data_IF_392856816515
#
_entry.id   IF_392856816515
#
_cell.length_a   1.000
_cell.length_b   1.000
_cell.length_c   1.000
_cell.angle_alpha   90.00
_cell.angle_beta   90.00
_cell.angle_gamma   90.00
#
_symmetry.space_group_name_H-M   'P 1'
#
loop_
_entity.id
_entity.type
_entity.pdbx_description
1 polymer ?
#
# COMPACT_ATOMS: atom_id res chain seq x y z
N UNK A 1 0.53 -60.32 16.40
CA UNK A 1 2.14 -60.26 17.48
C UNK A 1 3.28 -60.07 15.56
N UNK A 2 3.94 -59.09 15.58
CA UNK A 2 5.35 -58.39 16.33
C UNK A 2 6.21 -58.89 15.62
N UNK A 3 7.34 -58.28 14.78
CA UNK A 3 8.26 -57.76 14.58
C UNK A 3 8.64 -57.12 13.63
N UNK A 4 8.70 -55.70 13.31
CA UNK A 4 9.60 -54.92 13.74
C UNK A 4 11.19 -55.24 13.60
N UNK A 5 11.86 -54.50 12.76
CA UNK A 5 13.31 -54.54 12.46
C UNK A 5 13.56 -53.20 12.16
N UNK A 6 14.11 -53.03 13.81
CA UNK A 6 14.85 -51.51 13.83
C UNK A 6 16.48 -51.50 13.59
N UNK A 7 17.14 -50.97 12.84
CA UNK A 7 18.59 -50.60 13.05
C UNK A 7 18.63 -49.27 12.79
N UNK A 8 18.10 -48.69 14.19
CA UNK A 8 19.80 -47.81 15.31
C UNK A 8 20.48 -47.14 14.41
N UNK A 9 20.43 -45.90 14.90
CA UNK A 9 21.33 -44.87 14.78
C UNK A 9 22.55 -44.91 15.62
N UNK A 10 23.55 -44.89 14.91
CA UNK A 10 25.27 -44.40 16.02
C UNK A 10 25.56 -43.16 15.58
N UNK A 11 25.67 -42.36 16.55
CA UNK A 11 26.06 -40.85 16.92
C UNK A 11 27.48 -41.10 17.19
N UNK A 12 28.58 -41.27 16.85
CA UNK A 12 29.73 -40.62 18.20
C UNK A 12 30.60 -39.22 17.19
N UNK A 13 30.03 -38.37 18.41
CA UNK A 13 30.92 -36.78 17.74
C UNK A 13 32.70 -37.07 17.79
N UNK A 14 33.40 -36.36 17.27
CA UNK A 14 34.80 -36.36 17.54
C UNK A 14 34.69 -34.83 16.92
N UNK A 15 35.22 -33.58 17.80
CA UNK A 15 35.89 -32.86 17.71
C UNK A 15 37.24 -32.19 17.23
N UNK A 16 37.73 -31.94 16.11
CA UNK A 16 39.04 -31.88 15.79
C UNK A 16 39.15 -29.86 15.64
N UNK A 17 39.30 -29.29 16.41
CA UNK A 17 39.33 -27.85 16.77
C UNK A 17 40.54 -27.51 15.52
N UNK A 18 40.24 -26.90 14.90
CA UNK A 18 41.26 -25.66 13.88
C UNK A 18 40.25 -24.61 13.82
N UNK A 19 40.77 -23.93 14.66
CA UNK A 19 40.48 -22.25 14.87
C UNK A 19 40.46 -21.65 13.70
N UNK A 20 40.09 -21.00 12.38
CA UNK A 20 40.51 -20.16 11.69
C UNK A 20 39.22 -19.08 11.50
N UNK A 21 39.52 -17.66 11.79
CA UNK A 21 38.41 -16.90 11.71
C UNK A 21 38.20 -16.62 10.60
N UNK A 22 36.61 -16.81 10.55
CA UNK A 22 36.01 -16.29 9.39
C UNK A 22 34.18 -16.34 9.54
N UNK A 23 33.79 -14.68 10.09
CA UNK A 23 32.24 -15.29 10.15
C UNK A 23 31.57 -16.05 9.19
N UNK A 24 30.49 -16.74 9.16
CA UNK A 24 29.51 -17.29 8.69
C UNK A 24 28.87 -16.48 7.90
N UNK A 25 29.44 -16.16 6.26
CA UNK A 25 28.38 -15.47 5.66
C UNK A 25 27.14 -16.35 5.90
N UNK A 26 26.01 -15.25 5.96
CA UNK A 26 24.70 -15.98 5.79
C UNK A 26 24.31 -15.91 4.51
N UNK A 27 24.36 -17.06 4.04
CA UNK A 27 23.56 -17.41 2.86
C UNK A 27 22.40 -17.11 2.43
N UNK A 28 22.59 -16.00 1.47
CA UNK A 28 21.68 -15.14 0.82
C UNK A 28 20.90 -15.87 0.45
N UNK A 29 19.26 -15.94 0.76
CA UNK A 29 17.98 -16.82 -0.39
C UNK A 29 18.04 -15.57 -1.02
N UNK A 30 18.27 -16.39 -1.99
CA UNK A 30 18.13 -15.63 -3.53
C UNK A 30 16.94 -16.09 -4.43
N UNK A 31 16.12 -16.71 -3.94
CA UNK A 31 14.74 -16.90 -4.36
C UNK A 31 14.16 -16.03 -4.03
N UNK A 32 14.43 -14.79 -6.37
CA UNK A 32 13.79 -14.02 -6.74
C UNK A 32 12.85 -14.99 -7.59
N UNK A 33 11.51 -14.91 -6.89
CA UNK A 33 10.27 -15.01 -7.98
C UNK A 33 10.22 -14.27 -8.88
N UNK A 34 10.17 -15.28 -10.33
CA UNK A 34 9.55 -14.33 -11.73
C UNK A 34 8.06 -14.09 -11.86
N UNK A 35 7.74 -12.60 -11.37
CA UNK A 35 6.49 -12.20 -11.13
C UNK A 35 5.94 -12.40 -12.63
N UNK A 36 4.63 -12.69 -12.54
CA UNK A 36 3.25 -13.17 -13.48
C UNK A 36 2.69 -12.13 -13.95
N UNK A 37 3.05 -11.05 -13.30
CA UNK A 37 1.52 -9.86 -13.34
C UNK A 37 2.91 -8.17 -12.95
N UNK A 38 2.38 -7.33 -12.76
CA UNK A 38 2.84 -6.06 -12.48
C UNK A 38 3.44 -5.65 -10.99
N UNK A 39 4.58 -4.76 -10.92
CA UNK A 39 5.10 -4.56 -9.49
C UNK A 39 4.84 -3.57 -9.45
N UNK A 40 4.50 -2.71 -8.29
CA UNK A 40 5.22 -1.71 -7.68
C UNK A 40 6.45 -0.92 -7.60
N UNK A 41 6.90 -0.19 -8.66
CA UNK A 41 8.41 0.50 -8.78
C UNK A 41 8.90 1.54 -8.01
N UNK A 42 7.56 2.58 -7.78
CA UNK A 42 8.13 3.95 -7.38
C UNK A 42 7.19 4.26 -6.24
N UNK A 43 7.43 4.78 -5.04
CA UNK A 43 6.59 5.45 -4.35
C UNK A 43 7.06 6.71 -3.52
N UNK A 44 6.97 7.77 -4.13
CA UNK A 44 6.70 9.03 -4.05
C UNK A 44 5.86 9.68 -3.43
N UNK A 45 5.80 9.85 -1.24
CA UNK A 45 4.91 10.03 -0.94
C UNK A 45 4.91 11.35 0.29
N UNK A 46 6.47 11.37 0.52
CA UNK A 46 6.72 12.84 1.29
C UNK A 46 6.51 13.81 0.87
N UNK A 47 6.49 13.93 -0.45
CA UNK A 47 6.31 15.30 -1.05
C UNK A 47 7.57 16.07 -0.32
N UNK A 48 8.08 17.51 -0.82
CA UNK A 48 8.55 18.87 -0.82
C UNK A 48 8.46 19.61 -0.25
N UNK A 49 9.01 20.56 -0.02
CA UNK A 49 8.50 21.72 0.48
C UNK A 49 9.10 23.08 -0.01
N UNK A 50 8.52 24.34 -0.28
CA UNK A 50 8.93 25.85 -0.48
C UNK A 50 9.14 26.48 0.59
N UNK A 51 9.89 27.41 0.23
CA UNK A 51 10.40 28.20 1.64
C UNK A 51 9.73 29.84 1.40
N UNK A 52 8.90 30.01 2.31
CA UNK A 52 8.47 31.32 2.31
C UNK A 52 9.52 32.64 1.92
N UNK A 53 8.62 33.80 2.12
CA UNK A 53 9.58 35.01 2.00
C UNK A 53 10.01 34.90 3.89
N UNK A 54 8.98 34.89 4.69
CA UNK A 54 9.00 34.57 5.93
C UNK A 54 10.04 33.60 6.75
N UNK A 55 10.95 33.10 5.86
CA UNK A 55 11.58 31.87 6.63
C UNK A 55 10.59 30.31 6.89
N UNK A 56 9.32 30.63 6.66
CA UNK A 56 8.63 29.35 7.05
C UNK A 56 8.48 28.38 5.74
N UNK A 57 8.66 27.06 6.00
CA UNK A 57 8.06 26.08 4.91
C UNK A 57 6.80 25.86 4.54
N UNK A 58 6.21 26.15 3.42
CA UNK A 58 4.89 25.78 3.32
C UNK A 58 5.28 24.20 2.23
N UNK A 59 4.58 23.14 2.82
CA UNK A 59 4.45 21.72 2.67
C UNK A 59 3.85 21.62 1.23
N UNK A 60 4.24 20.75 0.27
CA UNK A 60 4.04 21.01 -1.09
C UNK A 60 4.19 18.82 -1.10
N UNK A 61 2.71 18.52 -0.80
CA UNK A 61 2.37 17.01 -1.10
C UNK A 61 0.59 16.54 -1.53
N UNK A 62 0.95 17.51 -2.70
CA UNK A 62 0.09 16.49 -3.88
C UNK A 62 0.45 16.11 -4.50
N UNK A 63 2.10 16.10 -4.41
CA UNK A 63 3.07 15.92 -5.91
C UNK A 63 3.07 14.26 -5.05
N UNK A 64 2.35 13.61 -4.65
CA UNK A 64 2.75 12.03 -4.32
C UNK A 64 2.12 11.54 -5.74
N UNK A 65 3.09 10.09 -5.52
CA UNK A 65 2.94 9.70 -7.30
C UNK A 65 3.09 8.19 -6.86
N UNK A 66 2.32 7.12 -7.19
CA UNK A 66 2.94 5.37 -7.49
C UNK A 66 3.23 5.03 -9.01
N UNK A 67 4.39 4.32 -9.17
CA UNK A 67 5.12 4.08 -10.27
C UNK A 67 4.55 2.53 -10.60
N UNK A 68 3.89 2.22 -11.40
CA UNK A 68 3.67 0.51 -11.30
C UNK A 68 4.60 0.20 -13.07
N UNK A 69 5.67 -0.84 -12.63
CA UNK A 69 6.08 -1.57 -14.12
C UNK A 69 5.44 -2.69 -14.33
N UNK A 70 5.66 -3.33 -15.65
CA UNK A 70 5.33 -4.24 -16.05
C UNK A 70 6.79 -5.22 -16.51
N UNK A 71 7.02 -6.21 -15.45
CA UNK A 71 8.31 -6.96 -15.63
C UNK A 71 8.06 -8.10 -16.69
N UNK A 72 6.56 -8.73 -17.23
CA UNK A 72 6.76 -9.75 -17.97
C UNK A 72 7.05 -9.60 -19.58
N UNK A 73 6.96 -10.31 -20.26
CA UNK A 73 7.44 -10.15 -21.93
C UNK A 73 5.90 -10.02 -22.50
N UNK A 74 4.82 -9.92 -22.13
CA UNK A 74 3.35 -10.07 -22.98
C UNK A 74 3.07 -8.60 -21.89
N UNK A 75 1.94 -7.99 -22.81
CA UNK A 75 1.13 -6.67 -22.25
C UNK A 75 0.30 -6.99 -21.18
N UNK A 76 -0.26 -6.29 -20.66
CA UNK A 76 -0.84 -6.61 -19.21
C UNK A 76 -2.44 -6.14 -19.04
N UNK A 77 -3.36 -5.81 -19.08
CA UNK A 77 -4.88 -5.62 -18.81
C UNK A 77 -4.68 -4.80 -17.49
N UNK A 78 -4.79 -3.60 -17.10
CA UNK A 78 -5.57 -2.85 -15.84
C UNK A 78 -7.12 -3.17 -15.69
N UNK A 79 -7.93 -4.28 -16.27
CA UNK A 79 -9.04 -4.70 -15.90
C UNK A 79 -9.28 -5.42 -14.93
N UNK A 80 -9.72 -5.32 -13.51
CA UNK A 80 -10.17 -5.27 -12.21
C UNK A 80 -8.60 -5.49 -11.42
N UNK A 81 -7.92 -4.25 -11.98
CA UNK A 81 -6.73 -4.10 -11.22
C UNK A 81 -7.37 -2.80 -10.33
N UNK A 82 -6.57 -2.91 -8.53
CA UNK A 82 -7.21 -1.85 -7.99
C UNK A 82 -5.80 -1.60 -7.47
N UNK A 83 -5.64 -0.16 -7.14
CA UNK A 83 -4.79 -0.08 -5.52
C UNK A 83 -5.51 0.00 -4.47
N UNK A 84 -5.06 -0.59 -3.46
CA UNK A 84 -5.70 -1.16 -1.68
C UNK A 84 -4.78 -0.52 -1.23
N UNK A 85 -5.22 0.44 0.15
CA UNK A 85 -4.10 0.49 1.21
C UNK A 85 -4.84 -0.14 2.46
N UNK A 86 -3.95 -0.81 3.52
CA UNK A 86 -4.21 -1.46 4.49
C UNK A 86 -4.86 -0.52 5.55
N UNK A 87 -5.65 -1.34 6.36
CA UNK A 87 -6.20 -0.88 7.20
C UNK A 87 -5.09 -0.79 8.18
N UNK A 88 -4.52 -1.60 8.93
CA UNK A 88 -3.70 -1.59 10.11
C UNK A 88 -2.19 -0.48 9.02
N UNK A 89 -1.68 0.29 10.53
CA UNK A 89 -0.86 1.09 10.19
C UNK A 89 0.70 0.13 9.85
N UNK A 90 1.02 0.26 9.52
CA UNK A 90 2.51 -0.09 9.01
C UNK A 90 3.32 -0.14 10.18
N UNK A 91 3.14 0.40 11.40
CA UNK A 91 4.11 0.71 12.40
C UNK A 91 3.72 -0.07 13.62
N UNK A 92 2.24 -0.13 13.82
CA UNK A 92 1.65 -0.10 14.81
C UNK A 92 1.87 -1.88 14.99
N UNK A 93 2.22 -2.04 16.35
CA UNK A 93 1.34 -3.66 16.83
C UNK A 93 -0.14 -3.77 17.17
N UNK A 94 0.17 -5.29 16.43
CA UNK A 94 -1.80 -5.19 15.78
C UNK A 94 -1.59 -6.40 17.07
N UNK A 95 -2.45 -5.94 18.13
CA UNK A 95 -2.87 -7.05 18.91
C UNK A 95 -4.68 -7.32 18.70
N UNK A 96 -4.84 -8.38 18.51
CA UNK A 96 -6.21 -8.98 18.34
C UNK A 96 -6.69 -9.68 19.27
N UNK A 97 -7.89 -9.19 20.37
CA UNK A 97 -8.60 -10.05 21.63
C UNK A 97 -9.11 -11.51 21.68
N UNK A 98 -9.03 -11.61 20.15
CA UNK A 98 -9.04 -13.46 19.68
C UNK A 98 -8.08 -13.56 18.76
N UNK A 99 -7.60 -14.91 18.56
CA UNK A 99 -6.91 -15.46 18.02
C UNK A 99 -7.26 -15.60 16.82
N UNK A 100 -8.47 -16.14 16.63
CA UNK A 100 -9.42 -16.41 15.01
C UNK A 100 -10.12 -14.96 14.41
N UNK A 101 -9.74 -13.34 15.10
CA UNK A 101 -9.75 -12.46 14.53
C UNK A 101 -8.33 -11.98 13.63
N UNK A 102 -7.48 -12.64 14.03
CA UNK A 102 -6.40 -12.10 13.00
C UNK A 102 -6.54 -12.90 11.52
N UNK A 103 -7.09 -12.31 10.62
CA UNK A 103 -7.13 -12.52 9.32
C UNK A 103 -5.75 -12.22 8.22
N UNK A 104 -5.08 -11.87 8.82
CA UNK A 104 -3.48 -11.53 7.84
C UNK A 104 -2.90 -12.29 7.09
N UNK A 105 -3.32 -13.66 7.47
CA UNK A 105 -2.67 -14.60 6.79
C UNK A 105 -3.34 -15.22 5.78
N UNK A 106 -4.60 -14.88 5.72
CA UNK A 106 -5.52 -15.45 4.58
C UNK A 106 -5.63 -14.41 3.71
N UNK A 107 -6.21 -13.12 4.25
CA UNK A 107 -6.62 -12.09 3.61
C UNK A 107 -5.57 -10.84 3.90
N UNK A 108 -5.64 -9.80 2.96
CA UNK A 108 -5.32 -8.11 2.81
C UNK A 108 -6.45 -7.62 3.30
N UNK A 109 -6.41 -7.05 4.67
CA UNK A 109 -7.32 -5.90 5.02
C UNK A 109 -7.56 -4.98 4.78
N UNK A 110 -8.62 -4.54 3.82
CA UNK A 110 -8.38 -3.38 3.05
C UNK A 110 -8.78 -1.80 3.73
N UNK A 111 -8.54 -0.98 3.84
CA UNK A 111 -9.37 0.58 3.96
C UNK A 111 -10.00 1.32 3.25
N UNK A 112 -8.89 1.51 2.26
CA UNK A 112 -8.90 2.00 0.87
C UNK A 112 -9.03 1.56 -0.25
N UNK A 113 -9.54 1.52 -1.07
CA UNK A 113 -9.00 1.01 -2.41
C UNK A 113 -9.91 1.70 -4.07
N UNK A 114 -9.05 1.90 -5.14
CA UNK A 114 -9.29 2.79 -5.97
C UNK A 114 -9.02 1.96 -7.57
N UNK A 115 -9.41 1.98 -8.27
CA UNK A 115 -9.77 0.96 -9.02
C UNK A 115 -8.98 1.88 -10.81
N UNK A 116 -8.40 1.22 -11.89
CA UNK A 116 -7.85 1.92 -12.55
C UNK A 116 -9.54 2.19 -13.57
N UNK A 117 -9.92 3.41 -14.53
CA UNK A 117 -11.17 3.72 -15.18
C UNK A 117 -11.01 2.41 -16.39
N UNK A 118 -11.92 2.65 -17.13
CA UNK A 118 -11.98 2.29 -18.68
C UNK A 118 -11.43 3.57 -19.41
N UNK A 119 -11.22 3.42 -20.87
CA UNK A 119 -11.06 4.28 -21.52
C UNK A 119 -12.13 4.63 -22.38
N UNK A 120 -12.16 5.92 -23.24
CA UNK A 120 -13.81 6.71 -23.70
C UNK A 120 -14.79 5.61 -24.31
N UNK A 121 -13.96 4.81 -25.32
CA UNK A 121 -14.44 3.53 -25.82
C UNK A 121 -15.12 2.55 -25.08
N UNK A 122 -14.79 2.37 -23.88
CA UNK A 122 -15.30 1.32 -22.82
C UNK A 122 -14.47 0.33 -22.55
N UNK A 123 -12.95 0.23 -22.78
CA UNK A 123 -11.99 -0.93 -22.69
C UNK A 123 -11.08 -0.54 -21.66
N UNK A 124 -10.12 -1.96 -21.16
CA UNK A 124 -9.39 -1.07 -20.62
C UNK A 124 -8.20 -1.16 -20.78
N UNK A 125 -6.90 -0.02 -19.94
CA UNK A 125 -6.40 0.62 -20.51
C UNK A 125 -5.08 -0.60 -20.38
N UNK A 126 -4.31 -0.70 -21.21
CA UNK A 126 -2.85 -1.76 -21.41
C UNK A 126 -1.61 -1.45 -21.46
N UNK A 127 -1.35 -2.02 -19.90
CA UNK A 127 0.61 -1.80 -19.80
C UNK A 127 1.68 -2.88 -21.16
N UNK A 128 1.94 -2.09 -21.46
CA UNK A 128 3.10 -2.85 -22.18
C UNK A 128 4.14 -3.70 -21.78
N UNK A 129 4.49 -4.44 -22.43
CA UNK A 129 5.84 -5.31 -21.34
C UNK A 129 7.03 -4.60 -21.30
N UNK A 130 7.50 -4.26 -20.43
CA UNK A 130 8.40 -3.43 -19.69
C UNK A 130 7.99 -2.12 -20.24
N UNK A 131 6.90 -1.71 -19.70
CA UNK A 131 6.46 -0.16 -19.94
C UNK A 131 6.27 0.08 -17.93
N UNK A 132 6.71 1.28 -17.61
CA UNK A 132 6.01 1.86 -16.54
C UNK A 132 4.60 2.94 -16.80
N UNK A 133 3.51 3.00 -15.68
CA UNK A 133 3.08 3.76 -15.42
C UNK A 133 2.94 4.64 -14.77
N UNK A 134 2.62 6.10 -14.91
CA UNK A 134 2.58 6.75 -13.15
C UNK A 134 1.05 7.43 -12.50
N UNK A 135 0.79 7.02 -11.48
CA UNK A 135 -0.37 7.14 -10.93
C UNK A 135 -0.28 8.38 -9.84
N UNK A 136 -0.78 9.54 -10.57
CA UNK A 136 -0.41 10.61 -9.37
C UNK A 136 -1.62 11.27 -8.56
N UNK A 137 -1.31 11.71 -7.53
CA UNK A 137 -2.31 12.27 -6.48
C UNK A 137 -2.59 13.40 -7.47
N UNK A 138 -2.01 14.28 -7.95
CA UNK A 138 -2.38 15.32 -9.04
C UNK A 138 -1.65 15.34 -9.86
N UNK A 139 -2.16 14.93 -11.60
CA UNK A 139 -1.29 14.78 -12.63
C UNK A 139 -0.75 16.73 -12.73
N UNK A 140 -0.35 17.50 -12.55
CA UNK A 140 0.18 18.88 -12.62
C UNK A 140 1.58 19.14 -13.08
N UNK A 141 1.72 20.27 -13.42
CA UNK A 141 3.34 20.11 -13.03
C UNK A 141 2.97 20.99 -11.65
N UNK A 142 3.57 20.59 -10.81
CA UNK A 142 3.31 21.20 -8.94
C UNK A 142 4.37 22.59 -9.15
N UNK A 143 5.34 22.75 -9.86
CA UNK A 143 6.46 24.21 -10.06
C UNK A 143 5.77 25.14 -10.43
N UNK A 144 4.89 24.74 -11.77
CA UNK A 144 4.15 26.14 -12.57
C UNK A 144 2.90 26.29 -11.65
N UNK A 145 2.24 25.15 -11.15
CA UNK A 145 0.79 25.11 -10.52
C UNK A 145 0.67 26.03 -9.02
N UNK A 146 2.23 25.86 -8.73
CA UNK A 146 2.70 26.77 -7.54
C UNK A 146 2.84 28.00 -7.19
N UNK A 147 3.43 28.64 -8.75
CA UNK A 147 3.82 29.52 -8.65
C UNK A 147 2.15 30.75 -9.65
N UNK A 148 1.49 29.80 -10.35
CA UNK A 148 -0.04 30.16 -10.78
C UNK A 148 -0.66 30.15 -9.30
N UNK A 149 -0.89 29.62 -8.66
CA UNK A 149 -1.16 29.49 -7.06
C UNK A 149 -1.04 31.22 -6.49
N UNK A 150 0.39 31.32 -6.26
CA UNK A 150 1.35 32.17 -5.18
C UNK A 150 0.74 33.78 -6.70
N UNK A 151 0.39 33.89 -7.78
CA UNK A 151 -0.14 34.83 -8.43
C UNK A 151 -1.21 34.92 -8.36
N UNK A 152 -2.37 34.04 -8.71
CA UNK A 152 -3.60 34.54 -8.35
C UNK A 152 -3.96 35.18 -7.20
N UNK A 153 -3.33 34.81 -5.73
CA UNK A 153 -3.39 35.27 -4.21
C UNK A 153 -2.46 36.77 -4.20
N UNK A 154 -1.89 37.26 -5.37
CA UNK A 154 -1.14 38.69 -5.27
C UNK A 154 0.11 38.21 -4.86
N UNK A 155 0.60 37.63 -4.74
CA UNK A 155 2.16 37.12 -4.12
C UNK A 155 3.00 36.76 -5.52
N UNK A 156 4.37 37.19 -5.17
CA UNK A 156 5.18 37.32 -5.75
C UNK A 156 6.21 35.93 -5.54
N UNK A 157 6.19 35.12 -7.20
CA UNK A 157 6.77 33.81 -6.85
C UNK A 157 8.43 33.91 -6.69
N UNK A 158 8.89 34.91 -7.19
CA UNK A 158 10.17 35.12 -7.23
C UNK A 158 11.21 35.33 -5.53
N UNK A 159 10.40 35.67 -4.76
CA UNK A 159 10.18 35.71 -2.99
C UNK A 159 10.39 34.28 -2.32
N UNK A 160 9.52 33.27 -3.17
CA UNK A 160 9.73 32.15 -2.68
C UNK A 160 11.22 31.23 -3.12
N UNK A 161 11.51 30.20 -2.48
CA UNK A 161 12.38 29.20 -2.67
C UNK A 161 12.42 27.86 -2.87
N UNK A 162 12.87 27.14 -3.45
CA UNK A 162 12.18 25.74 -3.69
C UNK A 162 11.74 25.32 -4.82
N UNK A 163 10.63 26.12 -5.19
CA UNK A 163 9.58 25.70 -5.99
C UNK A 163 10.36 25.08 -7.64
N UNK A 164 11.21 25.36 -7.73
CA UNK A 164 11.82 25.04 -9.01
C UNK A 164 12.58 22.98 -8.84
N UNK A 165 12.13 23.07 -7.24
CA UNK A 165 12.41 21.39 -6.92
C UNK A 165 10.88 20.57 -7.22
N UNK A 166 10.02 21.13 -7.05
CA UNK A 166 8.63 20.24 -7.44
C UNK A 166 8.87 19.72 -8.65
N UNK A 167 7.99 18.20 -8.72
CA UNK A 167 7.86 17.28 -9.59
C UNK A 167 6.72 18.05 -10.74
N UNK A 168 7.21 17.71 -11.88
CA UNK A 168 6.45 18.01 -13.15
C UNK A 168 5.63 16.51 -13.37
N UNK A 169 4.25 16.26 -13.08
CA UNK A 169 3.04 15.02 -13.00
C UNK A 169 2.77 15.56 -14.09
N UNK A 170 2.67 16.48 -14.82
CA UNK A 170 1.49 16.71 -16.10
C UNK A 170 1.42 15.78 -16.89
N UNK A 171 2.54 14.81 -16.98
CA UNK A 171 2.13 13.74 -17.80
C UNK A 171 1.92 12.28 -17.52
N UNK A 172 1.47 12.07 -16.03
CA UNK A 172 1.08 10.64 -15.43
C UNK A 172 0.00 9.71 -16.47
N UNK A 173 0.13 8.59 -16.37
CA UNK A 173 -1.40 8.18 -16.59
C UNK A 173 -2.21 7.74 -15.95
N UNK A 174 -2.55 8.47 -15.08
CA UNK A 174 -4.10 8.63 -14.00
C UNK A 174 -3.80 9.26 -13.10
N UNK A 175 -4.96 9.71 -12.53
CA UNK A 175 -4.85 10.49 -11.11
C UNK A 175 -5.60 9.72 -10.12
N UNK A 176 -5.51 10.22 -9.16
CA UNK A 176 -6.71 9.77 -8.09
C UNK A 176 -7.08 11.11 -7.51
N UNK A 177 -6.73 12.15 -7.23
CA UNK A 177 -6.54 13.41 -6.08
C UNK A 177 -8.12 14.93 -7.10
N UNK A 178 -7.78 15.38 -6.02
CA UNK A 178 -8.97 16.77 -6.63
C UNK A 178 -8.20 17.78 -7.64
N UNK A 179 -8.74 18.68 -8.37
CA UNK A 179 -8.27 20.08 -8.96
C UNK A 179 -6.69 19.33 -9.43
N UNK A 180 -6.87 17.95 -10.55
CA UNK A 180 -5.83 17.67 -11.14
C UNK A 180 -6.06 18.13 -12.74
N UNK A 181 -5.66 17.10 -13.76
CA UNK A 181 -5.95 17.68 -14.79
C UNK A 181 -6.97 17.36 -15.55
N UNK A 182 -7.80 17.70 -16.58
CA UNK A 182 -9.16 17.15 -16.59
C UNK A 182 -8.99 16.28 -17.92
N UNK A 183 -7.74 16.09 -18.73
CA UNK A 183 -7.18 15.34 -19.81
C UNK A 183 -6.08 14.09 -19.13
N UNK A 184 -6.48 13.54 -17.95
CA UNK A 184 -5.81 12.89 -17.28
C UNK A 184 -6.78 11.88 -16.60
N UNK A 185 -6.73 10.91 -16.89
CA UNK A 185 -8.17 9.69 -16.58
C UNK A 185 -7.68 9.45 -14.75
N UNK A 186 -9.07 9.60 -14.39
CA UNK A 186 -9.18 9.87 -12.93
C UNK A 186 -9.57 8.20 -12.14
N UNK A 187 -8.73 7.70 -11.48
CA UNK A 187 -8.75 6.60 -10.86
C UNK A 187 -10.50 6.21 -10.13
N UNK A 188 -11.14 5.01 -10.27
CA UNK A 188 -12.50 5.23 -9.87
C UNK A 188 -12.67 4.69 -8.70
N UNK A 189 -13.29 5.51 -7.70
CA UNK A 189 -13.53 5.17 -6.55
C UNK A 189 -14.40 4.04 -6.47
N UNK A 190 -13.60 2.32 -5.61
CA UNK A 190 -14.39 1.78 -5.07
C UNK A 190 -14.85 1.10 -3.56
N UNK A 191 -14.15 1.38 -3.06
CA UNK A 191 -14.15 1.17 -1.36
C UNK A 191 -13.43 2.47 -0.34
N UNK A 192 -14.09 2.67 0.57
CA UNK A 192 -13.29 2.76 1.59
C UNK A 192 -13.87 2.60 3.16
N UNK A 193 -13.16 2.19 3.99
CA UNK A 193 -13.85 1.94 5.64
C UNK A 193 -14.60 3.28 6.14
N UNK A 194 -15.30 2.76 6.95
CA UNK A 194 -15.83 4.05 7.80
C UNK A 194 -14.73 4.18 9.35
N UNK A 195 -15.21 5.01 9.84
CA UNK A 195 -14.96 5.21 10.98
C UNK A 195 -15.72 3.73 12.03
N UNK A 196 -14.92 3.29 12.80
CA UNK A 196 -16.05 2.15 13.50
C UNK A 196 -16.94 2.19 14.58
N UNK A 197 -16.89 3.33 15.04
CA UNK A 197 -18.43 4.04 15.76
C UNK A 197 -19.36 5.06 14.49
N UNK A 198 -18.63 5.11 13.61
CA UNK A 198 -19.95 5.42 12.45
C UNK A 198 -20.51 4.32 11.70
N UNK A 199 -19.39 3.41 11.75
CA UNK A 199 -20.01 2.13 11.04
C UNK A 199 -20.67 1.57 12.19
N UNK A 200 -20.87 1.66 13.57
CA UNK A 200 -21.48 1.00 14.59
C UNK A 200 -23.11 1.85 14.29
N UNK A 201 -23.16 2.84 14.03
CA UNK A 201 -23.90 4.06 14.42
C UNK A 201 -24.71 3.44 13.18
N UNK A 202 -24.53 3.58 11.87
CA UNK A 202 -25.57 3.30 10.38
C UNK A 202 -25.90 2.00 10.55
N UNK A 203 -25.00 0.79 11.46
CA UNK A 203 -25.58 -0.50 11.28
C UNK A 203 -26.22 -0.66 12.48
N UNK A 204 -26.27 -0.02 13.56
CA UNK A 204 -27.87 0.33 14.28
C UNK A 204 -29.04 0.12 13.37
N UNK A 205 -29.16 1.28 12.47
CA UNK A 205 -30.63 1.23 11.57
C UNK A 205 -30.81 0.09 10.36
N UNK A 206 -29.15 0.02 9.56
CA UNK A 206 -29.25 -0.61 8.40
C UNK A 206 -27.95 -1.60 8.38
N UNK A 207 -28.13 -2.69 8.71
CA UNK A 207 -27.21 -4.07 8.85
C UNK A 207 -26.38 -4.02 7.56
N UNK A 208 -27.25 -3.61 6.19
CA UNK A 208 -26.13 -3.33 4.88
C UNK A 208 -25.36 -2.39 4.93
N UNK A 209 -25.01 -1.53 5.57
CA UNK A 209 -24.27 -0.54 5.77
C UNK A 209 -22.67 -0.74 6.29
N UNK A 210 -22.14 -1.05 5.55
CA UNK A 210 -20.81 -1.59 6.02
C UNK A 210 -20.25 -0.79 4.69
N UNK A 211 -18.61 0.46 5.40
CA UNK A 211 -18.39 0.65 4.44
C UNK A 211 -18.92 2.35 3.57
N UNK A 212 -17.82 2.79 2.81
CA UNK A 212 -18.12 3.63 1.80
C UNK A 212 -18.12 3.50 0.32
N UNK A 213 -18.99 3.11 -0.27
CA UNK A 213 -19.04 2.44 -1.62
C UNK A 213 -19.29 3.94 -3.00
N UNK A 214 -19.74 4.78 -2.27
CA UNK A 214 -19.74 5.94 -3.35
C UNK A 214 -19.09 7.13 -2.24
N UNK A 215 -18.55 8.15 -3.40
CA UNK A 215 -17.75 8.74 -2.98
C UNK A 215 -18.36 10.19 -2.47
N UNK A 216 -19.43 10.36 -3.12
CA UNK A 216 -20.04 11.17 -2.52
C UNK A 216 -20.68 11.06 -1.66
N UNK A 217 -20.87 10.15 -0.58
CA UNK A 217 -21.70 9.64 0.34
C UNK A 217 -20.43 9.90 2.03
N UNK A 218 -19.46 10.39 1.31
CA UNK A 218 -18.44 11.36 2.64
C UNK A 218 -17.24 12.21 2.07
N UNK A 219 -17.34 13.34 2.37
CA UNK A 219 -16.41 14.41 1.67
C UNK A 219 -14.79 14.00 1.95
N UNK A 220 -14.61 13.29 3.48
CA UNK A 220 -13.91 12.67 4.17
C UNK A 220 -12.92 11.62 3.36
N UNK A 221 -13.35 11.03 2.74
CA UNK A 221 -12.69 9.47 2.20
C UNK A 221 -12.14 9.74 0.94
N UNK A 222 -11.39 10.68 0.90
CA UNK A 222 -9.90 10.81 -0.11
C UNK A 222 -8.84 9.61 -0.38
N UNK A 223 -8.63 8.70 -1.09
CA UNK A 223 -7.43 7.83 -1.67
C UNK A 223 -6.65 8.63 -0.98
N UNK A 224 -5.64 8.63 0.48
CA UNK A 224 -4.84 9.05 0.76
C UNK A 224 -3.68 8.63 1.70
N UNK A 225 -2.62 8.59 1.80
CA UNK A 225 -1.62 7.81 2.70
C UNK A 225 -0.18 9.24 2.74
N UNK A 226 0.22 9.49 4.17
CA UNK A 226 1.32 9.88 4.45
C UNK A 226 2.57 9.64 5.04
N UNK A 227 2.60 9.00 5.91
CA UNK A 227 4.17 8.64 6.33
C UNK A 227 4.02 6.97 6.89
N UNK A 228 3.29 6.49 7.05
CA UNK A 228 3.15 5.22 7.53
C UNK A 228 2.10 4.49 6.89
N UNK A 229 2.41 3.57 5.49
CA UNK A 229 0.66 2.90 5.11
C UNK A 229 1.46 1.29 4.65
N UNK A 230 0.53 0.83 4.44
CA UNK A 230 0.78 -0.25 3.30
C UNK A 230 -0.13 -0.55 2.13
N UNK A 231 0.60 -1.00 1.13
CA UNK A 231 0.01 -0.23 -0.39
C UNK A 231 0.37 -2.14 -1.03
N UNK A 232 -1.37 -2.45 -1.32
CA UNK A 232 -1.35 -3.34 -2.34
C UNK A 232 -1.65 -3.26 -3.91
N UNK A 233 -0.86 -3.99 -4.90
CA UNK A 233 -1.41 -3.63 -5.78
C UNK A 233 -2.73 -5.09 -6.08
N UNK A 234 -3.88 -5.17 -6.34
CA UNK A 234 -4.43 -5.61 -6.05
C UNK A 234 -5.26 -6.27 -7.67
N UNK A 235 -5.34 -7.21 -7.82
CA UNK A 235 -6.48 -7.84 -9.00
C UNK A 235 -7.57 -8.68 -8.76
N UNK A 236 -8.81 -8.02 -8.76
CA UNK A 236 -9.89 -8.63 -8.14
C UNK A 236 -10.74 -9.73 -9.26
N UNK A 237 -10.62 -11.18 -8.43
CA UNK A 237 -11.08 -11.83 -9.45
C UNK A 237 -12.75 -12.10 -10.09
N UNK A 238 -13.39 -11.26 -8.98
CA UNK A 238 -15.01 -11.06 -9.32
C UNK A 238 -15.01 -9.49 -9.27
N UNK A 239 -16.20 -9.04 -9.85
CA UNK A 239 -16.38 -7.51 -10.18
C UNK A 239 -16.56 -6.57 -8.64
N UNK A 240 -16.02 -5.61 -8.71
CA UNK A 240 -16.61 -4.85 -7.44
C UNK A 240 -17.78 -5.10 -7.13
N UNK A 241 -19.40 -4.95 -7.73
CA UNK A 241 -20.65 -5.11 -7.82
C UNK A 241 -20.41 -6.48 -6.92
N UNK A 242 -19.93 -7.66 -6.78
CA UNK A 242 -20.10 -8.65 -6.25
C UNK A 242 -19.80 -8.76 -5.31
N UNK A 243 -18.63 -7.91 -4.58
CA UNK A 243 -18.06 -7.98 -3.69
C UNK A 243 -18.42 -7.08 -2.68
N UNK A 244 -19.17 -5.68 -3.21
CA UNK A 244 -20.10 -4.81 -2.47
C UNK A 244 -21.94 -5.45 -1.75
N UNK A 245 -22.08 -6.38 -2.68
CA UNK A 245 -23.15 -7.19 -2.09
C UNK A 245 -22.72 -8.04 -1.56
N UNK A 246 -21.74 -9.07 -1.07
CA UNK A 246 -21.56 -9.96 -0.22
C UNK A 246 -21.00 -8.97 1.10
N UNK A 247 -20.74 -8.26 1.38
CA UNK A 247 -20.59 -6.97 2.11
C UNK A 247 -21.21 -6.25 2.60
N UNK A 248 -22.58 -6.27 1.79
CA UNK A 248 -23.53 -5.19 2.22
C UNK A 248 -24.75 -5.61 2.58
N UNK A 249 -24.40 -7.44 2.69
CA UNK A 249 -25.85 -8.24 3.12
C UNK A 249 -26.33 -8.51 4.73
N UNK A 250 -27.11 -7.97 4.35
CA UNK A 250 -27.55 -7.90 6.45
C UNK A 250 -27.60 -8.95 6.93
N UNK A 251 -28.23 -9.88 6.29
CA UNK A 251 -28.45 -11.58 7.67
C UNK A 251 -26.48 -12.31 7.80
N UNK A 252 -25.90 -12.07 6.99
CA UNK A 252 -24.58 -11.97 6.79
C UNK A 252 -23.95 -11.13 7.81
N UNK A 253 -24.13 -9.54 8.16
CA UNK A 253 -23.92 -8.62 8.48
C UNK A 253 -24.20 -9.08 10.00
N UNK A 254 -25.43 -9.13 10.10
CA UNK A 254 -26.22 -9.33 11.66
C UNK A 254 -25.70 -10.68 12.62
N UNK A 255 -25.30 -12.31 11.68
CA UNK A 255 -24.61 -13.11 11.90
C UNK A 255 -22.81 -12.53 12.52
N UNK A 256 -22.22 -11.77 11.37
CA UNK A 256 -20.96 -11.34 12.06
C UNK A 256 -20.73 -10.43 13.22
N UNK A 257 -21.85 -9.24 13.10
CA UNK A 257 -22.08 -8.77 14.42
C UNK A 257 -22.06 -9.55 16.11
N UNK A 258 -22.87 -10.74 15.98
CA UNK A 258 -23.32 -11.57 16.84
C UNK A 258 -21.49 -12.61 16.94
N UNK A 259 -20.88 -12.21 16.00
CA UNK A 259 -19.38 -13.30 16.38
C UNK A 259 -19.68 -14.45 15.83
N UNK A 260 -20.86 -14.68 15.11
CA UNK A 260 -20.79 -15.82 14.49
C UNK A 260 -20.27 -16.21 13.34
N UNK A 261 -19.28 -17.27 12.84
CA UNK A 261 -18.90 -17.61 11.73
C UNK A 261 -20.14 -17.93 10.38
N UNK A 262 -20.09 -16.97 9.34
CA UNK A 262 -21.19 -17.42 8.59
C UNK A 262 -20.27 -18.10 7.09
N UNK A 263 -20.65 -19.14 6.99
CA UNK A 263 -20.28 -19.53 5.75
C UNK A 263 -20.06 -18.75 4.42
N UNK A 264 -21.21 -17.77 4.11
CA UNK A 264 -21.38 -16.94 3.05
C UNK A 264 -20.93 -15.79 2.95
N UNK A 265 -20.06 -15.71 4.15
CA UNK A 265 -19.10 -13.97 4.38
C UNK A 265 -17.88 -14.61 3.34
N UNK A 266 -18.14 -14.21 2.43
CA UNK A 266 -16.47 -14.40 1.49
C UNK A 266 -15.62 -12.98 2.07
N UNK A 267 -15.99 -11.43 2.06
CA UNK A 267 -15.13 -10.73 2.19
C UNK A 267 -15.04 -9.98 3.75
N UNK A 268 -16.42 -10.06 4.34
CA UNK A 268 -16.54 -9.28 5.68
C UNK A 268 -16.15 -10.18 6.69
N UNK A 269 -15.49 -9.62 7.77
CA UNK A 269 -15.29 -10.03 8.77
C UNK A 269 -14.94 -9.21 9.64
N UNK A 270 -15.83 -9.90 11.18
CA UNK A 270 -15.94 -8.93 12.34
C UNK A 270 -14.85 -9.05 12.94
N UNK A 271 -13.96 -8.12 13.76
CA UNK A 271 -12.60 -8.05 13.99
C UNK A 271 -12.50 -7.02 15.17
N UNK A 272 -12.25 -7.09 16.42
CA UNK A 272 -11.70 -6.63 17.35
C UNK A 272 -10.12 -6.67 17.87
N UNK A 273 -9.48 -4.94 17.78
CA UNK A 273 -8.03 -5.24 17.60
C UNK A 273 -8.05 -3.81 18.54
N UNK A 274 -6.38 -4.15 19.03
CA UNK A 274 -5.94 -2.78 19.40
C UNK A 274 -4.25 -2.73 18.84
N UNK A 275 -4.51 -1.28 18.70
CA UNK A 275 -2.70 -0.63 18.19
C UNK A 275 -2.50 0.05 19.44
N UNK A 276 -1.04 -0.47 19.62
CA UNK A 276 -0.05 0.28 20.38
C UNK A 276 -0.65 0.51 22.18
N UNK A 277 -1.48 -0.15 22.81
CA UNK A 277 -2.06 0.07 23.83
C UNK A 277 -3.02 1.37 23.98
N UNK A 278 -4.02 1.67 22.91
CA UNK A 278 -5.05 2.88 22.61
C UNK A 278 -6.24 2.00 22.99
N UNK A 279 -7.52 2.50 22.56
CA UNK A 279 -8.60 2.28 22.78
C UNK A 279 -9.11 0.56 21.98
N UNK A 280 -9.59 -0.39 22.93
CA UNK A 280 -10.17 -1.59 21.75
C UNK A 280 -11.13 -1.24 20.57
N UNK A 281 -10.57 -1.70 19.56
CA UNK A 281 -11.53 -1.48 18.12
C UNK A 281 -12.62 -2.37 18.00
N UNK A 282 -13.81 -2.12 17.51
CA UNK A 282 -14.29 -3.57 16.63
C UNK A 282 -15.38 -3.08 15.50
N UNK A 283 -14.78 -3.65 14.50
CA UNK A 283 -16.30 -3.34 13.35
C UNK A 283 -15.95 -4.71 11.93
N UNK A 284 -16.40 -4.53 11.26
CA UNK A 284 -17.04 -5.12 10.03
C UNK A 284 -15.78 -4.54 8.75
N UNK A 285 -14.36 -5.22 8.68
CA UNK A 285 -13.82 -5.05 7.30
C UNK A 285 -13.92 -6.09 6.58
N UNK A 286 -13.08 -5.49 5.42
CA UNK A 286 -12.99 -6.35 3.89
C UNK A 286 -11.80 -6.90 4.42
N UNK A 287 -11.60 -8.61 3.94
CA UNK A 287 -10.45 -8.85 3.30
C UNK A 287 -10.31 -9.13 1.99
N UNK A 288 -9.97 -9.12 1.30
CA UNK A 288 -9.50 -9.39 0.54
C UNK A 288 -8.59 -11.05 0.10
N UNK A 289 -8.82 -11.90 -0.90
CA UNK A 289 -7.65 -13.07 -0.16
C UNK A 289 -6.43 -12.91 -1.15
N UNK A 290 -5.51 -13.06 -0.08
CA UNK A 290 -3.96 -13.07 -0.30
C UNK A 290 -3.44 -13.13 -1.60
N UNK A 291 -3.81 -14.34 -2.10
CA UNK A 291 -4.04 -14.91 -3.46
C UNK A 291 -4.85 -13.51 -4.96
N UNK A 292 -5.03 -12.75 -4.32
CA UNK A 292 -5.94 -11.93 -5.22
C UNK A 292 -4.38 -10.20 -5.52
N UNK A 293 -3.79 -10.77 -4.53
CA UNK A 293 -2.51 -9.34 -4.28
C UNK A 293 -1.36 -9.47 -5.38
N UNK A 294 -1.30 -9.07 -6.09
CA UNK A 294 -0.15 -9.04 -6.87
C UNK A 294 0.94 -8.70 -6.33
N UNK A 295 1.45 -7.39 -5.68
CA UNK A 295 2.35 -7.06 -5.32
C UNK A 295 1.62 -6.44 -4.25
N UNK A 296 2.35 -5.81 -2.95
CA UNK A 296 2.45 -5.08 -1.78
C UNK A 296 3.81 -4.50 -1.69
N UNK A 297 3.66 -3.71 -0.78
CA UNK A 297 4.75 -2.58 0.07
C UNK A 297 4.11 -1.95 1.60
N UNK A 298 5.20 -2.22 2.36
CA UNK A 298 4.91 -2.06 3.93
C UNK A 298 5.85 -1.02 3.93
N UNK A 299 5.25 0.64 4.15
CA UNK A 299 6.19 1.93 3.99
C UNK A 299 5.93 2.21 5.14
N UNK A 300 7.37 2.49 6.27
CA UNK A 300 6.92 3.01 7.83
C UNK A 300 8.62 3.62 7.30
N UNK A 301 8.37 4.57 9.03
CA UNK A 301 10.16 5.12 9.04
C UNK A 301 10.92 3.85 9.47
N UNK A 302 12.08 4.29 9.04
CA UNK A 302 13.13 2.79 9.88
C UNK A 302 12.82 2.14 11.15
N UNK A 303 12.87 3.61 11.89
CA UNK A 303 13.19 3.30 13.57
C UNK A 303 14.49 2.21 14.09
N UNK A 304 14.33 2.06 14.90
CA UNK A 304 15.32 1.11 15.67
C UNK A 304 14.85 -0.21 15.86
N UNK A 305 13.49 -0.39 15.81
CA UNK A 305 12.92 -1.70 16.50
C UNK A 305 12.98 -2.97 15.37
N UNK A 306 13.66 -4.16 16.54
CA UNK A 306 13.53 -5.28 15.49
C UNK A 306 12.69 -6.06 15.53
N UNK A 307 10.99 -5.27 16.21
CA UNK A 307 9.88 -6.40 16.00
C UNK A 307 9.24 -6.78 14.66
N UNK A 308 9.09 -8.02 14.15
CA UNK A 308 8.74 -8.31 13.05
C UNK A 308 6.99 -8.41 13.27
N UNK A 309 6.37 -7.09 13.35
CA UNK A 309 4.74 -7.31 13.38
C UNK A 309 4.58 -6.71 12.16
N UNK A 310 3.63 -7.49 11.35
CA UNK A 310 3.68 -6.64 10.00
C UNK A 310 2.12 -6.53 10.06
N UNK A 311 1.94 -5.55 9.06
CA UNK A 311 0.07 -5.39 9.12
C UNK A 311 -0.19 -6.06 7.68
N UNK A 312 0.23 -7.46 7.18
CA UNK A 312 0.04 -8.47 6.11
C UNK A 312 0.66 -9.32 6.60
N UNK A 313 0.28 -10.52 5.70
CA UNK A 313 0.91 -12.00 5.43
C UNK A 313 2.03 -11.71 5.25
N UNK A 314 3.50 -11.95 5.53
CA UNK A 314 5.14 -12.26 5.10
C UNK A 314 5.01 -12.95 4.36
N UNK A 315 3.81 -13.31 3.64
CA UNK A 315 4.21 -14.17 2.66
C UNK A 315 3.49 -13.19 1.32
N UNK A 316 2.98 -12.06 1.33
CA UNK A 316 2.80 -10.82 0.58
C UNK A 316 4.28 -9.62 0.72
N UNK A 317 4.18 -9.04 1.86
CA UNK A 317 5.98 -8.70 2.08
C UNK A 317 6.19 -8.97 3.73
N UNK A 318 7.46 -8.98 3.53
CA UNK A 318 8.11 -9.81 5.38
C UNK A 318 8.89 -8.57 5.72
N UNK A 319 9.23 -7.33 5.28
CA UNK A 319 9.79 -6.15 5.71
C UNK A 319 9.41 -4.81 5.22
N UNK A 320 10.37 -3.94 5.36
CA UNK A 320 9.41 -2.63 5.25
C UNK A 320 10.95 -1.78 4.91
N UNK A 321 10.52 -0.16 4.45
CA UNK A 321 11.65 0.35 3.66
C UNK A 321 10.35 2.12 4.16
N UNK A 322 11.41 2.87 3.84
CA UNK A 322 10.89 4.21 3.73
C UNK A 322 11.86 5.54 4.03
N UNK A 323 11.57 6.53 3.85
CA UNK A 323 11.92 7.75 3.49
C UNK A 323 12.49 8.80 4.64
N UNK A 324 12.04 8.32 6.05
CA UNK A 324 11.98 9.11 7.27
C UNK A 324 12.57 7.81 7.88
N UNK A 325 13.41 8.54 9.12
CA UNK A 325 14.05 7.66 10.26
C UNK A 325 13.29 7.16 11.08
N UNK A 326 12.67 8.17 11.93
CA UNK A 326 11.92 8.21 12.66
C UNK A 326 10.60 8.93 12.45
N UNK A 327 9.58 8.83 13.42
CA UNK A 327 8.08 8.77 13.84
C UNK A 327 7.82 10.91 13.50
N UNK A 328 8.90 11.01 14.35
CA UNK A 328 8.76 12.31 14.41
C UNK A 328 9.63 13.43 13.49
N UNK A 329 10.54 12.52 12.43
CA UNK A 329 11.29 13.44 11.72
C UNK A 329 10.19 14.91 11.05
N UNK A 330 11.39 15.74 10.18
CA UNK A 330 10.30 16.88 9.68
C UNK A 330 10.54 16.35 8.20
N UNK A 331 9.86 17.22 7.37
CA UNK A 331 9.83 17.07 6.35
C UNK A 331 10.82 17.00 5.49
N UNK A 332 11.97 17.72 6.06
CA UNK A 332 13.28 17.88 5.69
C UNK A 332 14.00 16.25 4.87
N UNK A 333 13.76 15.68 5.79
CA UNK A 333 13.79 14.34 6.52
C UNK A 333 13.85 13.25 4.71
N UNK A 334 12.42 13.29 4.38
CA UNK A 334 11.63 12.70 3.21
C UNK A 334 11.67 13.63 1.54
N UNK A 335 11.91 15.34 2.26
CA UNK A 335 11.61 16.41 1.09
C UNK A 335 12.20 16.02 0.23
N UNK A 336 11.74 15.18 -1.48
CA UNK A 336 12.30 15.28 -2.66
C UNK A 336 12.66 13.47 -3.00
N UNK A 337 12.55 12.56 -1.72
CA UNK A 337 13.02 11.42 -2.05
C UNK A 337 11.86 10.49 -1.82
N UNK A 338 11.90 9.14 -2.50
CA UNK A 338 10.72 8.63 -2.88
C UNK A 338 11.56 7.06 -2.62
N UNK A 339 10.88 5.98 -2.00
CA UNK A 339 11.50 4.74 -2.51
C UNK A 339 11.29 3.89 -4.34
N UNK A 340 12.22 3.49 -4.10
CA UNK A 340 12.42 2.86 -5.69
C UNK A 340 12.90 1.47 -5.27
N UNK A 341 12.06 0.72 -6.31
CA UNK A 341 12.41 -1.19 -6.06
C UNK A 341 13.80 -1.31 -6.87
N UNK A 342 14.73 -1.84 -6.42
CA UNK A 342 15.78 -1.99 -6.96
C UNK A 342 16.32 -2.53 -8.06
N UNK A 343 16.93 -2.71 -8.70
CA UNK A 343 18.06 -2.68 -9.85
C UNK A 343 18.86 -4.01 -9.61
N UNK A 344 18.98 -5.18 -10.20
CA UNK A 344 19.97 -5.86 -9.84
C UNK A 344 20.76 -6.16 -10.79
N UNK A 345 20.54 -5.32 -12.28
CA UNK A 345 21.61 -5.14 -13.23
C UNK A 345 20.77 -6.25 -14.36
N UNK A 346 19.83 -7.05 -14.11
CA UNK A 346 18.71 -7.97 -15.14
C UNK A 346 17.50 -7.39 -14.91
N UNK A 347 16.87 -7.33 -13.79
CA UNK A 347 15.51 -7.00 -12.94
C UNK A 347 15.41 -6.42 -12.24
N UNK A 348 13.80 -5.49 -11.97
CA UNK A 348 13.84 -5.27 -10.56
C UNK A 348 13.33 -6.16 -9.59
N UNK A 349 14.16 -5.91 -8.48
CA UNK A 349 13.88 -6.87 -6.98
C UNK A 349 12.45 -7.06 -6.83
N UNK A 350 11.88 -8.51 -6.72
CA UNK A 350 10.86 -8.73 -5.71
C UNK A 350 11.24 -9.85 -4.74
N UNK A 351 10.67 -9.97 -3.84
CA UNK A 351 11.29 -10.86 -3.25
C UNK A 351 10.51 -11.02 -1.74
N UNK A 352 9.06 -10.35 -2.23
CA UNK A 352 8.34 -9.79 -0.97
C UNK A 352 8.91 -9.69 0.12
N UNK A 353 10.15 -9.15 0.09
CA UNK A 353 10.54 -7.86 1.17
C UNK A 353 11.09 -6.18 0.98
N UNK A 354 10.18 -5.95 1.24
CA UNK A 354 10.16 -3.88 1.22
C UNK A 354 11.58 -3.58 1.59
N UNK A 355 12.30 -3.98 2.54
CA UNK A 355 13.71 -4.09 3.60
C UNK A 355 14.75 -4.20 2.55
N UNK A 356 14.87 -5.72 1.60
CA UNK A 356 15.26 -5.79 0.52
C UNK A 356 15.03 -5.14 -1.09
N UNK A 357 13.65 -4.83 -0.92
CA UNK A 357 13.40 -4.79 -3.02
C UNK A 357 13.55 -3.12 -3.06
N UNK A 358 13.47 -2.34 -1.80
CA UNK A 358 13.31 -1.02 -2.20
C UNK A 358 14.60 -0.15 -1.44
N UNK A 359 14.90 0.93 -2.18
CA UNK A 359 15.89 2.08 -1.70
C UNK A 359 15.41 2.98 -1.84
N UNK A 360 15.40 4.30 -0.66
CA UNK A 360 15.73 5.41 -0.95
C UNK A 360 16.46 6.18 -1.97
N UNK A 361 16.19 7.10 -2.92
CA UNK A 361 16.75 7.98 -3.90
C UNK A 361 15.87 9.14 -3.58
N UNK A 362 16.64 10.24 -4.18
CA UNK A 362 15.88 11.54 -4.74
C UNK A 362 14.70 10.99 -5.55
N UNK A 363 13.96 11.54 -5.81
CA UNK A 363 12.56 11.61 -6.78
C UNK A 363 13.02 11.88 -7.99
N UNK A 364 12.60 10.82 -9.16
CA UNK A 364 12.79 10.76 -10.53
C UNK A 364 11.29 10.38 -10.97
N UNK A 365 10.98 11.88 -11.88
CA UNK A 365 9.49 11.15 -12.13
C UNK A 365 10.07 10.21 -13.28
N UNK A 366 9.17 8.92 -13.59
CA UNK A 366 9.13 7.99 -14.95
C UNK A 366 9.23 9.08 -16.12
N UNK A 367 9.80 9.10 -16.89
CA UNK A 367 9.47 9.53 -18.00
C UNK A 367 8.46 8.58 -19.55
N UNK A 368 7.87 8.80 -20.07
CA UNK A 368 7.03 8.09 -21.22
C UNK A 368 8.04 7.91 -22.18
#
# INVERSE_FOLDING_TARGET
>A
MKKMMLCALAIIALFANCTRDGQPEEKKNTAETETADLIIKDIYYAGDFVETPYGNKSEETDDKFISVYNPTDHDISLENMALALCQYNAVDKINFDKPNCDYRQKGFGVSNMIGFPKDKSGMPYIVKAGKTIVIAMRAINHAEGYKKYLTENGEDPTKYKGIEKLIDLSKADFEWGQNGNENVPHMTFLYCKENDKEQEKRMKEDKSKVGVWDEDDDEYVPFGFERNFTIALIRLAEPIEKIKENMNNAKVNEALLKEIEEPTAKYGRYVMWNESGHHSHSQIFMFLPNQWVVDAVNVRFKGSTTEKSFPISGTLDKGWNGVYEKADDKIDVGAGKMITRRFNGKRLSDTNNSSVDFEVKKVVVPTK
#
